data_IF_469591555428
#
_entry.id   IF_469591555428
#
_cell.length_a   1.000
_cell.length_b   1.000
_cell.length_c   1.000
_cell.angle_alpha   90.00
_cell.angle_beta   90.00
_cell.angle_gamma   90.00
#
_symmetry.space_group_name_H-M   'P 1'
#
loop_
_entity.id
_entity.type
_entity.pdbx_description
1 polymer ?
#
# COMPACT_ATOMS: atom_id res chain seq x y z
N UNK A 1 0.41 -54.98 7.84
CA UNK A 1 -1.05 -53.82 7.80
C UNK A 1 0.25 -52.67 7.00
N UNK A 2 -0.47 -52.18 5.25
CA UNK A 2 0.00 -51.48 4.42
C UNK A 2 -0.49 -50.14 4.84
N UNK A 3 0.11 -49.01 5.66
CA UNK A 3 -0.38 -47.62 5.16
C UNK A 3 -0.18 -47.18 3.61
N UNK A 4 -1.44 -47.37 2.96
CA UNK A 4 -1.43 -46.08 1.90
C UNK A 4 -1.39 -44.88 2.55
N UNK A 5 -0.07 -44.11 2.72
CA UNK A 5 -0.56 -42.47 2.73
C UNK A 5 -1.19 -42.15 1.14
N UNK A 6 -2.15 -41.67 1.34
CA UNK A 6 -2.76 -40.78 0.17
C UNK A 6 -2.45 -39.48 0.43
N UNK A 7 -1.24 -39.13 -0.53
CA UNK A 7 -1.08 -37.28 -0.47
C UNK A 7 -2.02 -36.53 -1.15
N UNK A 8 -2.96 -36.15 -0.80
CA UNK A 8 -3.95 -35.50 -1.03
C UNK A 8 -3.42 -33.94 -1.38
N UNK A 9 -2.67 -33.75 -2.94
CA UNK A 9 -2.79 -32.67 -3.18
C UNK A 9 -2.96 -31.24 -2.24
N UNK A 10 -2.66 -29.92 -2.14
CA UNK A 10 -4.00 -29.22 -2.05
C UNK A 10 -4.92 -29.19 -3.34
N UNK A 11 -5.98 -29.20 -2.75
CA UNK A 11 -7.06 -29.02 -4.09
C UNK A 11 -6.68 -26.96 -4.21
N UNK A 12 -6.16 -26.89 -5.59
CA UNK A 12 -6.19 -25.60 -5.96
C UNK A 12 -7.53 -25.68 -6.77
N UNK A 13 -8.12 -24.58 -6.03
CA UNK A 13 -9.50 -23.98 -6.69
C UNK A 13 -9.30 -23.18 -7.61
N UNK A 14 -10.43 -23.44 -8.69
CA UNK A 14 -10.27 -22.35 -9.96
C UNK A 14 -10.50 -21.04 -9.57
N UNK A 15 -10.99 -20.44 -8.44
CA UNK A 15 -10.86 -19.47 -7.96
C UNK A 15 -9.33 -18.63 -7.75
N UNK A 16 -8.33 -19.50 -7.28
CA UNK A 16 -7.02 -19.41 -7.36
C UNK A 16 -6.31 -18.87 -8.42
N UNK A 17 -6.75 -19.04 -9.57
CA UNK A 17 -5.99 -19.42 -10.87
C UNK A 17 -6.97 -19.24 -11.54
N UNK A 18 -7.85 -17.60 -12.62
CA UNK A 18 -8.49 -17.95 -13.00
C UNK A 18 -8.36 -18.09 -14.57
N UNK A 19 -6.66 -17.84 -14.94
CA UNK A 19 -6.31 -18.34 -16.28
C UNK A 19 -5.43 -19.13 -16.20
N UNK A 20 -5.98 -20.31 -15.78
CA UNK A 20 -5.22 -21.79 -15.80
C UNK A 20 -3.60 -21.68 -16.10
N UNK A 21 -2.91 -20.66 -15.38
CA UNK A 21 -1.65 -20.42 -15.30
C UNK A 21 -0.53 -21.81 -14.43
N UNK A 22 -1.65 -21.89 -13.05
CA UNK A 22 -0.99 -22.50 -12.32
C UNK A 22 -0.01 -23.94 -12.62
N UNK A 23 -0.18 -24.71 -13.75
CA UNK A 23 0.22 -25.85 -14.50
C UNK A 23 1.85 -24.83 -14.83
N UNK A 24 1.85 -23.89 -15.28
CA UNK A 24 3.39 -23.43 -15.86
C UNK A 24 4.23 -22.67 -14.66
N UNK A 25 3.47 -22.21 -13.03
CA UNK A 25 3.99 -21.88 -11.92
C UNK A 25 4.42 -22.95 -11.21
N UNK A 26 3.67 -24.12 -11.30
CA UNK A 26 4.02 -25.12 -9.91
C UNK A 26 5.49 -25.54 -10.75
N UNK A 27 6.05 -25.44 -11.46
CA UNK A 27 7.34 -26.08 -11.85
C UNK A 27 8.69 -25.08 -11.42
N UNK A 28 7.96 -23.89 -11.18
CA UNK A 28 9.19 -23.04 -10.58
C UNK A 28 8.99 -22.99 -8.84
N UNK A 29 7.94 -22.90 -8.98
CA UNK A 29 7.66 -22.88 -7.18
C UNK A 29 8.56 -23.88 -6.38
N UNK A 30 9.27 -23.66 -5.41
CA UNK A 30 10.31 -24.25 -4.30
C UNK A 30 9.64 -25.08 -3.91
N UNK A 31 10.26 -26.54 -3.44
CA UNK A 31 9.44 -27.77 -2.63
C UNK A 31 8.82 -26.89 -0.98
N UNK A 32 7.15 -27.44 -1.12
CA UNK A 32 6.90 -26.83 -0.04
C UNK A 32 6.04 -25.72 -0.02
N UNK A 33 6.28 -24.70 -1.03
CA UNK A 33 5.32 -23.56 -1.31
C UNK A 33 4.02 -23.81 -1.41
N UNK A 34 3.28 -23.08 -0.45
CA UNK A 34 2.01 -22.38 -0.76
C UNK A 34 1.70 -21.20 -1.12
N UNK A 35 0.74 -21.33 -2.03
CA UNK A 35 0.06 -19.64 -2.36
C UNK A 35 -0.20 -19.10 -2.03
N UNK A 36 -0.22 -17.91 -1.38
CA UNK A 36 -0.69 -16.81 -0.59
C UNK A 36 -1.72 -16.14 -1.09
N UNK A 37 -2.80 -15.94 -1.12
CA UNK A 37 -4.04 -14.77 -2.08
C UNK A 37 -3.58 -13.60 -0.84
N UNK A 38 -3.23 -12.55 -1.57
CA UNK A 38 -3.62 -11.42 -0.77
C UNK A 38 -5.21 -10.76 -0.49
N UNK A 39 -4.84 -9.68 0.94
CA UNK A 39 -6.02 -9.44 1.33
C UNK A 39 -6.95 -8.75 0.59
N UNK A 40 -5.91 -7.24 -0.33
CA UNK A 40 -6.79 -6.49 -1.21
C UNK A 40 -5.90 -6.53 -2.77
N UNK A 41 -6.16 -6.31 -3.43
CA UNK A 41 -7.65 -6.14 -3.90
C UNK A 41 -8.60 -7.28 -3.31
N UNK A 42 -9.59 -7.55 -3.30
CA UNK A 42 -10.13 -8.85 -3.19
C UNK A 42 -10.05 -9.83 -3.83
N UNK A 43 -9.85 -9.10 -5.38
CA UNK A 43 -10.28 -9.63 -6.76
C UNK A 43 -9.30 -10.67 -6.89
N UNK A 44 -7.99 -9.90 -6.42
CA UNK A 44 -6.74 -10.79 -6.35
C UNK A 44 -6.54 -12.24 -6.80
N UNK A 45 -5.86 -13.15 -7.32
CA UNK A 45 -5.39 -14.18 -6.66
C UNK A 45 -3.81 -14.13 -6.79
N UNK A 46 -3.58 -15.50 -5.68
CA UNK A 46 -1.98 -15.39 -5.70
C UNK A 46 -1.15 -15.94 -6.96
N UNK A 47 -1.61 -16.00 -8.30
CA UNK A 47 -0.74 -15.73 -9.63
C UNK A 47 -1.78 -14.85 -10.26
N UNK A 48 -0.89 -13.85 -10.67
CA UNK A 48 -1.46 -12.49 -11.34
C UNK A 48 -0.43 -12.74 -12.83
N UNK A 49 -0.95 -11.98 -13.70
CA UNK A 49 -0.22 -11.72 -15.01
C UNK A 49 -0.39 -10.52 -15.61
N UNK A 50 0.39 -9.78 -16.17
CA UNK A 50 0.05 -8.25 -17.09
C UNK A 50 1.55 -8.37 -17.52
N UNK A 51 1.61 -8.05 -19.00
CA UNK A 51 2.15 -7.45 -20.28
C UNK A 51 3.61 -6.30 -19.69
N UNK A 52 4.53 -6.58 -18.88
CA UNK A 52 5.57 -4.96 -18.56
C UNK A 52 6.29 -4.97 -19.70
N UNK A 53 6.32 -5.58 -20.46
CA UNK A 53 7.55 -5.52 -21.74
C UNK A 53 6.62 -5.53 -22.76
N UNK A 54 5.57 -5.25 -22.86
CA UNK A 54 4.85 -5.33 -24.15
C UNK A 54 4.86 -5.57 -25.17
N UNK A 55 5.45 -7.45 -25.15
CA UNK A 55 5.87 -8.23 -26.11
C UNK A 55 4.62 -8.87 -26.44
N UNK A 56 3.52 -8.45 -25.96
CA UNK A 56 2.43 -9.34 -26.29
C UNK A 56 2.14 -10.96 -25.52
N UNK A 57 3.29 -10.90 -24.54
CA UNK A 57 3.20 -12.29 -24.03
C UNK A 57 3.13 -11.79 -22.08
N UNK A 58 1.97 -11.50 -21.41
CA UNK A 58 1.93 -11.68 -20.07
C UNK A 58 3.10 -12.23 -19.40
N UNK A 59 3.92 -11.16 -18.59
CA UNK A 59 5.14 -12.19 -17.20
C UNK A 59 3.81 -12.08 -15.98
N UNK A 60 4.22 -13.38 -15.20
CA UNK A 60 3.47 -14.11 -13.97
C UNK A 60 4.22 -13.18 -12.99
N UNK A 61 2.89 -12.79 -11.68
CA UNK A 61 3.94 -12.80 -10.53
C UNK A 61 2.80 -13.81 -9.88
N UNK A 62 4.16 -13.99 -8.95
CA UNK A 62 3.38 -15.42 -7.77
C UNK A 62 3.74 -14.90 -6.39
N UNK A 63 2.44 -15.21 -5.87
CA UNK A 63 3.26 -14.67 -4.06
C UNK A 63 2.63 -16.27 -3.23
N UNK A 64 3.91 -16.41 -2.40
CA UNK A 64 3.67 -18.03 -1.96
C UNK A 64 4.37 -17.54 -0.57
N UNK A 65 4.31 -18.97 0.36
CA UNK A 65 5.25 -18.98 1.27
C UNK A 65 5.84 -20.22 1.46
N UNK A 66 7.26 -20.25 1.70
CA UNK A 66 7.99 -21.97 2.39
C UNK A 66 7.22 -22.31 3.06
N UNK A 67 6.64 -23.64 3.21
CA UNK A 67 6.16 -24.18 5.09
C UNK A 67 7.60 -24.20 5.87
N UNK A 68 6.87 -23.68 7.05
CA UNK A 68 7.44 -23.69 8.27
C UNK A 68 7.90 -22.12 8.03
N UNK A 69 8.01 -21.55 7.39
CA UNK A 69 8.95 -19.77 7.04
C UNK A 69 7.46 -18.70 7.65
N UNK A 70 6.73 -19.12 8.69
CA UNK A 70 5.29 -18.11 9.32
C UNK A 70 5.21 -16.75 8.96
N UNK A 71 6.82 -16.39 9.19
CA UNK A 71 7.28 -14.65 9.02
C UNK A 71 7.72 -14.25 7.65
N UNK A 72 8.08 -15.39 6.72
CA UNK A 72 8.64 -14.76 5.50
C UNK A 72 7.85 -15.37 4.38
N UNK A 73 7.71 -14.25 3.25
CA UNK A 73 6.48 -13.90 2.16
C UNK A 73 7.42 -14.20 0.95
N UNK A 74 7.20 -14.83 0.04
CA UNK A 74 7.95 -14.83 -1.35
C UNK A 74 7.12 -13.87 -2.57
N UNK A 75 7.61 -13.42 -3.37
CA UNK A 75 7.50 -13.17 -4.56
C UNK A 75 8.02 -13.44 -5.92
N UNK A 76 7.65 -14.10 -6.42
CA UNK A 76 8.63 -14.22 -8.10
C UNK A 76 8.10 -13.87 -9.35
N UNK A 77 8.78 -13.66 -10.03
CA UNK A 77 8.41 -13.18 -11.36
C UNK A 77 8.66 -13.57 -12.24
N UNK A 78 7.81 -14.53 -13.39
CA UNK A 78 7.91 -15.54 -14.19
C UNK A 78 7.84 -14.77 -15.81
N UNK A 79 8.65 -14.77 -16.61
CA UNK A 79 8.58 -14.01 -18.10
C UNK A 79 9.25 -15.75 -18.73
N UNK A 80 8.28 -15.30 -20.35
CA UNK A 80 8.91 -15.95 -21.13
C UNK A 80 9.81 -15.73 -22.19
N UNK A 81 10.87 -16.74 -22.48
CA UNK A 81 11.74 -16.19 -23.40
C UNK A 81 12.03 -17.42 -24.38
N UNK A 82 12.56 -17.69 -25.06
CA UNK A 82 12.51 -18.69 -26.57
C UNK A 82 11.70 -19.52 -25.85
N UNK A 83 10.00 -19.48 -25.88
CA UNK A 83 8.85 -20.45 -25.71
C UNK A 83 8.99 -20.90 -24.37
N UNK A 84 10.14 -20.59 -23.43
CA UNK A 84 10.32 -21.64 -22.05
C UNK A 84 10.65 -20.34 -20.88
N UNK A 85 9.27 -20.51 -19.70
CA UNK A 85 9.54 -19.64 -18.92
C UNK A 85 11.13 -19.56 -18.08
N UNK A 86 10.93 -18.76 -17.41
CA UNK A 86 12.24 -18.75 -16.21
C UNK A 86 11.77 -17.16 -15.16
N UNK A 87 12.73 -17.77 -14.02
CA UNK A 87 12.11 -16.61 -12.78
C UNK A 87 13.31 -15.66 -12.69
N UNK A 88 12.72 -14.16 -13.68
CA UNK A 88 13.48 -13.30 -13.58
C UNK A 88 14.01 -12.09 -12.07
N UNK A 89 12.95 -12.58 -11.77
CA UNK A 89 13.20 -11.84 -10.15
C UNK A 89 12.21 -12.63 -8.92
N UNK A 90 12.92 -12.66 -7.87
CA UNK A 90 12.36 -12.93 -6.37
C UNK A 90 13.07 -12.05 -5.55
N UNK A 91 11.51 -11.89 -4.62
CA UNK A 91 12.17 -11.47 -3.34
C UNK A 91 11.29 -12.10 -2.28
N UNK A 92 12.03 -12.75 -1.22
CA UNK A 92 11.65 -12.88 0.28
C UNK A 92 11.86 -11.29 0.99
N UNK A 93 10.45 -11.41 1.97
CA UNK A 93 10.19 -10.36 2.80
C UNK A 93 9.47 -10.55 3.94
N UNK A 94 10.06 -9.89 4.93
CA UNK A 94 9.25 -10.36 6.37
C UNK A 94 7.29 -9.88 6.89
N UNK A 95 6.67 -11.12 6.89
CA UNK A 95 5.35 -10.57 6.70
C UNK A 95 5.02 -11.73 7.21
N UNK A 96 3.49 -11.84 7.79
CA UNK A 96 2.38 -12.84 7.98
C UNK A 96 1.61 -12.88 6.92
N UNK A 97 1.38 -12.25 6.60
CA UNK A 97 0.16 -12.14 4.96
C UNK A 97 0.66 -10.87 3.93
N UNK A 98 0.11 -10.96 2.98
CA UNK A 98 0.13 -9.89 1.83
C UNK A 98 -1.04 -8.77 2.03
N UNK A 99 -0.59 -8.01 2.60
CA UNK A 99 -1.83 -7.04 2.83
C UNK A 99 -2.38 -6.38 1.26
N UNK A 100 -1.59 -6.30 0.31
CA UNK A 100 -1.87 -5.77 -0.74
C UNK A 100 -1.10 -6.42 -1.93
N UNK A 101 -1.09 -6.93 -3.03
CA UNK A 101 -0.63 -7.21 -4.18
C UNK A 101 -1.57 -7.60 -5.36
N UNK A 102 -1.26 -6.40 -6.29
CA UNK A 102 -1.79 -5.87 -7.58
C UNK A 102 -1.05 -4.95 -8.21
N UNK A 103 -1.65 -4.40 -9.63
CA UNK A 103 -0.56 -3.80 -10.54
C UNK A 103 -1.45 -2.38 -10.77
N UNK A 104 -0.95 -1.70 -10.65
CA UNK A 104 -1.44 -0.13 -10.53
C UNK A 104 -0.08 0.71 -11.77
N UNK A 105 -0.64 1.32 -12.41
CA UNK A 105 0.00 2.35 -13.16
C UNK A 105 0.28 4.08 -12.28
N UNK A 106 1.44 3.81 -11.47
CA UNK A 106 1.82 4.77 -9.95
C UNK A 106 2.17 5.77 -10.83
N UNK A 107 3.34 5.30 -11.90
CA UNK A 107 4.26 6.67 -12.49
C UNK A 107 3.51 7.32 -13.59
N UNK A 108 2.69 6.67 -13.94
CA UNK A 108 1.56 7.23 -15.03
C UNK A 108 2.53 7.34 -16.59
N UNK A 109 3.01 6.04 -16.69
CA UNK A 109 3.73 6.34 -18.02
C UNK A 109 3.10 4.96 -19.05
N UNK A 110 1.64 4.28 -18.50
CA UNK A 110 0.76 3.51 -19.60
C UNK A 110 1.44 2.12 -19.15
N UNK A 111 2.46 1.82 -18.53
CA UNK A 111 2.62 0.66 -17.97
C UNK A 111 2.55 0.48 -16.53
N UNK A 112 2.03 -0.39 -15.88
CA UNK A 112 1.57 -1.04 -14.35
C UNK A 112 2.74 -0.91 -13.65
N UNK A 113 2.91 -0.48 -12.34
CA UNK A 113 4.11 -0.83 -11.30
C UNK A 113 3.52 -2.45 -10.44
N UNK A 114 4.09 -3.22 -9.97
CA UNK A 114 3.76 -4.22 -9.02
C UNK A 114 3.79 -3.34 -7.74
N UNK A 115 2.80 -3.39 -7.26
CA UNK A 115 2.08 -3.12 -5.93
C UNK A 115 2.20 -3.94 -4.91
N UNK A 116 2.94 -4.17 -4.08
CA UNK A 116 2.89 -5.46 -2.90
C UNK A 116 3.10 -4.68 -1.42
N UNK A 117 2.13 -5.09 -0.31
CA UNK A 117 2.33 -4.72 0.91
C UNK A 117 2.56 -6.00 1.89
N UNK A 118 3.72 -6.24 2.30
CA UNK A 118 3.64 -6.92 3.73
C UNK A 118 2.84 -7.08 4.76
N UNK A 119 2.11 -7.60 5.33
CA UNK A 119 1.22 -7.37 6.50
C UNK A 119 2.02 -7.55 7.61
N UNK A 120 2.83 -6.69 8.69
CA UNK A 120 3.58 -6.93 9.56
C UNK A 120 2.83 -7.33 10.49
N UNK A 121 1.81 -6.46 11.06
CA UNK A 121 0.57 -7.38 11.79
C UNK A 121 -0.24 -6.07 11.99
N UNK A 122 -1.25 -6.93 12.83
CA UNK A 122 -2.77 -6.06 12.87
C UNK A 122 -2.35 -4.79 13.79
N UNK A 123 -1.37 -4.80 14.58
CA UNK A 123 -1.26 -3.29 15.23
C UNK A 123 0.24 -2.29 14.50
N UNK A 124 0.99 -3.17 14.14
CA UNK A 124 2.37 -2.61 13.52
C UNK A 124 2.11 -1.95 12.21
N UNK A 125 0.75 -2.39 11.47
CA UNK A 125 0.34 -2.26 10.18
C UNK A 125 0.96 -3.01 9.16
N UNK A 126 1.24 -2.49 7.43
CA UNK A 126 1.40 -2.95 6.86
C UNK A 126 2.92 -1.95 6.21
N UNK A 127 3.83 -2.88 5.19
CA UNK A 127 4.78 -2.13 4.46
C UNK A 127 4.65 -2.42 2.87
N UNK A 128 4.25 -0.72 2.39
CA UNK A 128 4.05 -0.99 1.04
C UNK A 128 5.62 -1.35 0.19
N UNK A 129 5.85 -1.65 -0.85
CA UNK A 129 6.18 -1.65 -1.79
C UNK A 129 6.08 -1.48 -3.60
N UNK A 130 6.84 -0.89 -4.14
CA UNK A 130 6.54 -0.74 -5.56
C UNK A 130 7.62 -1.02 -6.34
N UNK A 131 7.05 -2.10 -7.35
CA UNK A 131 8.30 -2.51 -8.27
C UNK A 131 8.16 -2.35 -9.66
N UNK A 132 9.13 -1.36 -10.35
CA UNK A 132 8.68 -0.93 -11.92
C UNK A 132 9.63 -2.06 -12.50
N UNK A 133 9.48 -2.71 -13.90
CA UNK A 133 10.05 -2.93 -14.78
C UNK A 133 10.92 -2.75 -15.27
N UNK A 134 12.57 -2.79 -14.69
CA UNK A 134 13.16 -2.12 -15.99
C UNK A 134 14.08 -3.40 -16.68
N UNK A 135 14.62 -3.32 -17.72
CA UNK A 135 15.72 -4.31 -18.05
C UNK A 135 15.08 -5.23 -17.70
N UNK A 136 14.57 -6.12 -17.94
CA UNK A 136 13.76 -7.48 -17.91
C UNK A 136 13.62 -7.65 -16.58
N UNK A 137 13.65 -7.45 -15.65
CA UNK A 137 13.35 -7.81 -14.28
C UNK A 137 12.66 -6.06 -13.15
N UNK A 138 11.91 -6.86 -12.66
CA UNK A 138 11.56 -5.95 -11.29
C UNK A 138 12.59 -5.17 -10.40
N UNK A 139 12.73 -3.84 -10.66
CA UNK A 139 13.20 -3.06 -9.71
C UNK A 139 12.43 -1.93 -8.55
N UNK A 140 12.67 -1.72 -7.66
CA UNK A 140 12.24 -1.24 -6.21
C UNK A 140 12.08 0.03 -6.79
N UNK A 141 11.42 1.00 -7.18
CA UNK A 141 11.34 2.61 -7.04
C UNK A 141 10.85 2.99 -5.76
N UNK A 142 11.09 4.17 -5.44
CA UNK A 142 10.91 4.79 -4.39
C UNK A 142 11.06 4.47 -3.28
N UNK A 143 10.92 4.89 -1.77
CA UNK A 143 10.90 4.39 -0.52
C UNK A 143 9.66 3.94 -0.54
N UNK A 144 9.94 2.71 0.90
CA UNK A 144 9.17 1.71 1.71
C UNK A 144 7.90 2.59 2.09
N UNK A 145 6.87 2.56 2.40
CA UNK A 145 5.81 3.27 3.35
C UNK A 145 5.63 2.11 3.67
N UNK A 146 5.26 2.73 5.50
CA UNK A 146 4.14 1.94 6.15
C UNK A 146 2.59 2.34 6.78
N UNK A 147 1.82 1.56 6.19
CA UNK A 147 0.49 2.40 6.66
C UNK A 147 -0.88 1.07 7.56
N UNK A 148 -1.56 1.67 7.75
CA UNK A 148 -2.64 1.15 8.46
C UNK A 148 -4.33 0.89 7.61
N UNK A 149 -4.04 1.68 6.81
CA UNK A 149 -5.28 1.73 5.65
C UNK A 149 -4.47 2.44 4.91
N UNK A 150 -4.79 2.01 3.46
CA UNK A 150 -4.36 2.49 1.77
C UNK A 150 -5.23 2.70 1.11
N UNK A 151 -5.50 3.13 0.58
CA UNK A 151 -6.46 3.51 -0.93
C UNK A 151 -5.78 4.06 -2.10
N UNK A 152 -5.81 3.42 -3.36
CA UNK A 152 -5.57 3.98 -4.91
C UNK A 152 -6.65 5.06 -5.58
N UNK A 153 -5.66 6.48 -5.70
CA UNK A 153 -6.78 7.17 -5.91
C UNK A 153 -6.11 7.34 -7.80
N UNK A 154 -6.88 6.98 -8.18
CA UNK A 154 -6.79 7.22 -10.22
C UNK A 154 -7.53 8.75 -10.57
N UNK A 155 -6.88 10.11 -10.46
CA UNK A 155 -6.48 11.07 -10.84
C UNK A 155 -5.63 11.67 -11.68
N UNK A 156 -6.15 12.11 -13.16
CA UNK A 156 -4.90 12.62 -14.26
C UNK A 156 -3.90 11.28 -14.69
N UNK A 157 -2.43 11.59 -14.26
CA UNK A 157 -1.39 10.70 -14.97
C UNK A 157 -1.32 9.85 -13.90
N UNK A 158 -1.46 8.59 -14.06
CA UNK A 158 -0.65 7.99 -12.58
C UNK A 158 -1.98 7.72 -11.47
N UNK A 159 -1.14 7.03 -10.22
CA UNK A 159 -2.11 6.59 -9.42
C UNK A 159 -1.20 7.68 -8.16
N UNK A 160 -2.53 8.28 -7.22
CA UNK A 160 -1.74 8.55 -6.22
C UNK A 160 -2.14 7.98 -5.01
N UNK A 161 -1.39 7.56 -3.74
CA UNK A 161 -1.93 6.51 -2.50
C UNK A 161 -2.36 7.33 -1.63
N UNK A 162 -3.58 7.60 -0.86
CA UNK A 162 -3.63 7.28 0.22
C UNK A 162 -3.46 6.87 2.00
N UNK A 163 -2.67 7.08 2.04
CA UNK A 163 -1.85 6.55 3.17
C UNK A 163 -2.44 7.05 4.91
N UNK A 164 -2.91 6.10 5.42
CA UNK A 164 -3.59 5.94 7.02
C UNK A 164 -2.20 5.20 7.41
N UNK A 165 -1.73 6.33 8.03
CA UNK A 165 -0.52 5.53 8.94
C UNK A 165 -1.31 6.00 10.63
N UNK A 166 -1.39 5.11 11.68
CA UNK A 166 -1.89 5.13 12.59
C UNK A 166 -0.63 5.76 13.89
N UNK A 167 -1.67 6.91 13.79
CA UNK A 167 -0.49 8.06 14.95
C UNK A 167 -0.91 7.22 16.49
N UNK A 168 -1.87 6.99 16.99
CA UNK A 168 -2.24 6.72 18.18
C UNK A 168 -3.52 6.00 18.17
N UNK A 169 -3.75 5.05 19.00
CA UNK A 169 -5.51 4.64 19.14
C UNK A 169 -6.02 4.40 17.72
N UNK A 170 -6.71 4.69 17.38
CA UNK A 170 -7.56 4.70 16.08
C UNK A 170 -7.62 6.16 15.48
N UNK A 171 -6.61 7.21 15.62
CA UNK A 171 -6.37 8.41 15.25
C UNK A 171 -4.97 8.03 13.90
N UNK A 172 -4.96 8.79 12.80
CA UNK A 172 -4.51 8.60 11.71
C UNK A 172 -3.30 9.99 11.44
N UNK A 173 -2.50 9.69 10.65
CA UNK A 173 -1.76 10.46 9.92
C UNK A 173 -2.30 10.41 8.57
N UNK A 174 -2.93 10.96 7.90
CA UNK A 174 -3.65 11.03 6.50
C UNK A 174 -2.18 11.82 5.21
N UNK A 175 -1.93 11.24 4.57
CA UNK A 175 -0.77 11.70 3.73
C UNK A 175 -1.61 11.18 2.15
N UNK A 176 -1.51 11.81 1.11
CA UNK A 176 -2.12 11.57 -0.39
C UNK A 176 -0.31 11.94 -0.69
N UNK A 177 0.11 11.09 -1.69
CA UNK A 177 1.24 10.93 -2.10
C UNK A 177 0.96 10.19 -3.90
N UNK A 178 2.15 11.18 -4.76
CA UNK A 178 1.75 10.84 -5.75
C UNK A 178 3.39 10.51 -6.70
N UNK A 179 3.58 9.88 -8.15
CA UNK A 179 4.93 10.02 -8.53
C UNK A 179 5.30 11.01 -9.01
N UNK A 180 6.21 11.97 -8.67
CA UNK A 180 7.28 12.90 -9.35
C UNK A 180 7.54 12.86 -10.46
N UNK A 181 8.33 11.45 -10.79
CA UNK A 181 9.37 11.14 -11.57
C UNK A 181 10.70 10.22 -10.44
N UNK A 182 10.51 10.54 -9.53
CA UNK A 182 11.68 10.02 -8.56
C UNK A 182 11.50 9.22 -7.31
N UNK A 183 9.85 9.83 -6.85
CA UNK A 183 9.93 9.34 -5.41
C UNK A 183 8.44 9.59 -5.06
N UNK A 184 7.61 9.21 -4.32
CA UNK A 184 6.46 9.45 -3.81
C UNK A 184 6.31 10.72 -2.92
N UNK A 185 6.13 11.43 -3.39
CA UNK A 185 5.97 12.94 -2.97
C UNK A 185 4.45 13.22 -2.21
N UNK A 186 4.24 14.76 -1.78
CA UNK A 186 2.54 15.07 -1.58
C UNK A 186 1.92 15.33 -2.79
N UNK A 187 0.67 14.85 -2.94
CA UNK A 187 -0.20 15.83 -3.90
C UNK A 187 -1.44 16.94 -3.34
N UNK A 188 -0.81 17.76 -3.11
CA UNK A 188 -1.45 18.65 -2.55
C UNK A 188 -2.95 19.16 -3.90
N UNK A 189 -3.06 19.04 -4.26
CA UNK A 189 -4.05 19.07 -5.51
C UNK A 189 -5.06 17.77 -4.86
N UNK A 190 -4.44 16.87 -5.46
CA UNK A 190 -5.82 15.63 -4.89
C UNK A 190 -5.88 15.20 -3.21
N UNK A 191 -5.04 15.50 -2.64
CA UNK A 191 -5.49 15.94 -1.05
C UNK A 191 -6.73 16.73 -0.50
N UNK A 192 -6.33 17.56 -1.54
CA UNK A 192 -7.44 18.64 -1.45
C UNK A 192 -9.26 18.16 -1.06
N UNK A 193 -9.13 17.37 -2.55
CA UNK A 193 -10.38 17.02 -2.95
C UNK A 193 -10.43 15.52 -2.19
N UNK A 194 -9.37 14.83 -1.59
CA UNK A 194 -9.74 13.82 -0.63
C UNK A 194 -10.17 13.95 0.59
N UNK A 195 -9.78 15.11 1.05
CA UNK A 195 -9.78 15.67 2.10
C UNK A 195 -11.22 15.75 3.12
N UNK A 196 -12.22 15.48 2.37
CA UNK A 196 -13.66 15.14 2.58
C UNK A 196 -13.75 14.50 3.61
N UNK A 197 -13.52 13.00 2.64
CA UNK A 197 -13.67 11.73 3.80
C UNK A 197 -12.64 11.56 4.72
N UNK A 198 -11.55 12.57 4.81
CA UNK A 198 -10.77 12.67 6.36
C UNK A 198 -11.53 13.24 7.49
N UNK A 199 -12.37 14.72 6.92
CA UNK A 199 -13.69 14.97 7.70
C UNK A 199 -14.19 14.60 8.51
N UNK A 200 -14.95 13.95 7.49
CA UNK A 200 -16.01 12.93 8.13
C UNK A 200 -15.62 12.09 9.46
N UNK A 201 -14.69 11.08 8.48
CA UNK A 201 -14.04 10.44 9.64
C UNK A 201 -13.62 10.92 11.10
N UNK A 202 -12.86 12.41 10.95
CA UNK A 202 -12.84 12.82 12.35
C UNK A 202 -14.08 13.77 13.03
N UNK A 203 -14.95 14.04 12.50
CA UNK A 203 -16.22 14.67 12.47
C UNK A 203 -16.82 13.22 13.57
N UNK A 204 -16.97 12.23 12.85
CA UNK A 204 -17.60 11.29 13.38
C UNK A 204 -16.80 10.27 14.78
N UNK A 205 -15.56 10.58 14.65
CA UNK A 205 -14.76 10.24 15.98
C UNK A 205 -15.43 11.43 17.01
N UNK A 206 -15.29 12.46 16.44
CA UNK A 206 -15.10 13.39 17.58
C UNK A 206 -16.46 13.92 18.36
N UNK A 207 -17.44 13.59 17.77
CA UNK A 207 -18.93 13.14 17.86
C UNK A 207 -18.95 11.85 19.26
N UNK A 208 -18.26 11.23 19.13
CA UNK A 208 -18.38 9.78 20.03
C UNK A 208 -17.52 10.19 20.92
N UNK A 209 -16.29 10.95 20.90
CA UNK A 209 -15.30 11.54 22.19
C UNK A 209 -14.44 12.80 21.93
N UNK A 210 -14.71 13.97 22.52
CA UNK A 210 -13.93 15.02 22.55
C UNK A 210 -12.42 14.66 22.77
N UNK A 211 -11.28 14.30 22.30
CA UNK A 211 -10.17 14.35 22.72
C UNK A 211 -9.40 14.69 21.73
N UNK A 212 -8.13 15.53 22.39
CA UNK A 212 -6.98 16.37 22.06
C UNK A 212 -6.32 15.07 20.94
N UNK A 213 -5.98 14.29 20.88
CA UNK A 213 -5.42 13.31 19.20
C UNK A 213 -6.21 13.55 18.17
N UNK A 214 -7.61 13.03 18.49
CA UNK A 214 -8.44 13.64 16.90
C UNK A 214 -8.20 14.75 16.43
N UNK A 215 -8.42 15.94 17.56
CA UNK A 215 -8.14 17.40 17.35
C UNK A 215 -6.78 17.71 16.85
N UNK A 216 -5.22 17.43 17.07
CA UNK A 216 -3.99 16.89 16.59
C UNK A 216 -4.35 16.51 14.88
N UNK A 217 -4.33 15.18 14.88
CA UNK A 217 -4.98 15.06 13.37
C UNK A 217 -5.63 15.72 12.15
N UNK A 218 -6.83 16.33 12.85
CA UNK A 218 -7.98 16.48 12.04
C UNK A 218 -6.99 18.39 11.61
N UNK A 219 -6.33 18.89 12.85
CA UNK A 219 -5.45 19.89 12.60
C UNK A 219 -4.40 19.91 11.35
N UNK A 220 -3.23 18.52 11.62
CA UNK A 220 -2.37 18.49 10.60
C UNK A 220 -3.29 18.17 8.84
N UNK A 221 -4.19 17.88 9.14
CA UNK A 221 -5.02 17.51 7.73
C UNK A 221 -5.91 18.55 7.67
N UNK A 222 -6.36 19.20 7.61
CA UNK A 222 -6.84 20.62 7.54
C UNK A 222 -5.10 21.88 7.20
N UNK A 223 -4.61 21.97 7.37
CA UNK A 223 -3.17 22.51 7.04
C UNK A 223 -2.75 22.11 5.59
N UNK A 224 -2.43 20.39 5.79
CA UNK A 224 -2.37 19.98 4.16
C UNK A 224 -3.37 20.41 3.18
N UNK A 225 -4.70 20.40 3.72
CA UNK A 225 -5.72 20.71 2.60
C UNK A 225 -5.82 22.20 2.63
N UNK A 226 -4.92 22.92 3.22
CA UNK A 226 -4.68 24.39 3.09
C UNK A 226 -6.16 25.29 3.78
N UNK A 227 -6.90 24.44 4.77
CA UNK A 227 -7.74 24.95 5.56
C UNK A 227 -7.54 25.74 6.14
N UNK A 228 -7.28 26.69 6.13
CA UNK A 228 -5.92 27.79 7.38
C UNK A 228 -6.82 28.43 8.91
N UNK A 229 -8.31 28.65 8.96
CA UNK A 229 -9.05 28.72 9.92
C UNK A 229 -9.62 27.86 10.29
N UNK A 230 -9.95 26.85 9.43
CA UNK A 230 -10.25 25.30 10.53
C UNK A 230 -9.24 24.98 11.11
N UNK A 231 -7.78 24.96 10.56
CA UNK A 231 -6.76 24.30 11.04
C UNK A 231 -6.59 25.36 12.67
N UNK A 232 -6.29 26.77 12.34
CA UNK A 232 -6.50 27.44 13.36
C UNK A 232 -7.58 26.84 14.79
N UNK A 233 -8.94 27.23 14.28
CA UNK A 233 -9.93 26.41 15.43
C UNK A 233 -9.73 25.03 15.83
N UNK A 234 -9.06 24.09 15.09
CA UNK A 234 -8.22 22.83 16.04
C UNK A 234 -7.53 22.63 16.21
N UNK A 235 -6.58 23.60 16.10
CA UNK A 235 -5.23 23.83 16.91
C UNK A 235 -5.47 24.48 18.37
N UNK A 236 -6.25 25.37 18.43
CA UNK A 236 -6.70 26.21 19.40
C UNK A 236 -7.53 25.32 20.41
N UNK A 237 -8.79 24.21 20.01
CA UNK A 237 -9.41 23.48 20.72
C UNK A 237 -8.87 22.16 21.05
N UNK A 238 -7.69 21.71 19.95
CA UNK A 238 -6.68 20.78 20.65
C UNK A 238 -5.86 20.92 22.19
N UNK A 239 -4.59 22.09 21.70
CA UNK A 239 -4.24 23.13 22.41
C UNK A 239 -4.68 22.99 23.85
N UNK A 240 -6.22 23.22 23.87
CA UNK A 240 -7.33 24.00 25.20
C UNK A 240 -6.79 22.66 26.28
N UNK A 241 -6.81 21.42 25.80
CA UNK A 241 -6.49 20.43 26.43
C UNK A 241 -5.56 20.23 27.33
N UNK A 242 -4.63 21.27 27.20
CA UNK A 242 -3.11 21.13 27.86
C UNK A 242 -2.63 20.05 27.96
N UNK A 243 -2.29 18.84 26.72
CA UNK A 243 -1.97 17.79 26.51
C UNK A 243 -1.09 18.11 24.85
N UNK A 244 0.08 17.39 24.76
CA UNK A 244 0.65 17.30 23.78
C UNK A 244 1.16 18.95 23.01
N UNK A 245 1.87 19.86 24.24
CA UNK A 245 1.74 21.27 23.38
C UNK A 245 2.94 21.30 22.60
N UNK A 246 3.51 20.48 22.72
CA UNK A 246 5.18 20.76 21.53
C UNK A 246 4.60 20.36 20.35
N UNK A 247 3.56 19.30 20.09
CA UNK A 247 2.83 19.11 18.87
C UNK A 247 2.22 19.94 18.05
N UNK A 248 0.99 20.71 18.88
CA UNK A 248 0.08 21.35 18.74
C UNK A 248 0.86 23.12 18.77
N UNK A 249 2.08 23.31 19.03
CA UNK A 249 2.77 24.38 19.00
C UNK A 249 3.57 24.06 17.59
N UNK A 250 4.61 23.36 17.23
CA UNK A 250 4.76 22.56 15.51
C UNK A 250 3.70 22.68 14.84
N UNK A 251 2.22 22.69 14.95
CA UNK A 251 0.97 22.98 14.04
C UNK A 251 1.25 24.47 13.80
N UNK A 252 0.90 25.14 15.04
CA UNK A 252 0.80 26.31 14.86
C UNK A 252 1.82 27.23 13.84
N UNK A 253 3.46 26.91 14.29
CA UNK A 253 4.50 27.26 13.52
C UNK A 253 3.98 27.11 12.04
N UNK A 254 3.78 25.72 12.14
CA UNK A 254 3.21 25.39 10.12
C UNK A 254 1.86 26.72 10.17
N UNK A 255 0.91 26.73 10.79
CA UNK A 255 -0.04 27.74 10.10
C UNK A 255 1.01 29.12 9.73
N UNK A 256 1.63 29.45 11.30
CA UNK A 256 1.75 30.88 10.58
C UNK A 256 2.63 30.89 9.28
N UNK A 257 3.68 29.49 9.07
CA UNK A 257 4.43 30.04 7.68
C UNK A 257 3.35 29.95 7.02
N UNK A 258 2.57 28.77 6.23
CA UNK A 258 1.63 29.18 5.17
C UNK A 258 0.75 30.41 5.50
N UNK A 259 0.22 31.03 5.93
CA UNK A 259 -0.51 32.27 6.52
C UNK A 259 0.52 33.23 5.66
N UNK A 260 1.55 33.32 6.08
CA UNK A 260 2.88 34.18 5.59
C UNK A 260 3.14 34.00 4.40
N UNK A 261 3.10 32.89 3.85
CA UNK A 261 3.38 32.52 2.47
C UNK A 261 2.50 33.15 1.58
N UNK A 262 0.93 33.41 1.79
CA UNK A 262 0.06 33.73 1.16
C UNK A 262 0.11 35.49 1.01
N UNK A 263 0.53 35.82 1.65
CA UNK A 263 0.90 37.60 1.88
C UNK A 263 2.25 37.97 1.23
N UNK A 264 2.51 37.11 0.57
CA UNK A 264 3.71 37.39 -0.46
C UNK A 264 3.42 37.20 -1.74
#
# INVERSE_FOLDING_TARGET
>A
MFFILLFLAPVHTAAEDPAGLYETVKEYLPPEAELIKPNEPKKASSIQSYDFDKDGIDEIVVTFRIKDTLKTLNIMLLKQENNSWRAVWEKAGEGFDFEYSGFEDITGDGTKEYVASWGIGASAGSRLEIFQWQNGSFNQIGRSLFYHEMELIQEGQGTSLAIWERYCCDAFIVDVLKWDGKELVPDEMTYSKYYQKVEDFYEAKLKEMDAWYYWFVLADAQLKAGLLEKAEASIKKGYSFGLAEEKFNSLRKQLEEQKAALLK
#
